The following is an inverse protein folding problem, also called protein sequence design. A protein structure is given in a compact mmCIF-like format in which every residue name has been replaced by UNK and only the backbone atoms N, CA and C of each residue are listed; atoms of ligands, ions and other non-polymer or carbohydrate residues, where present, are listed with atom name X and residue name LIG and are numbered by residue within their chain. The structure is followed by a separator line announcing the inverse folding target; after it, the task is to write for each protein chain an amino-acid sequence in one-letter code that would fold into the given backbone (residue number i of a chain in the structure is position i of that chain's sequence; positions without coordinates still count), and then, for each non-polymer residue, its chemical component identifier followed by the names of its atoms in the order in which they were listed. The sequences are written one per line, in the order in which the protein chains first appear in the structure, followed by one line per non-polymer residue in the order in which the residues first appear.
data_IF_499554792113
#
_entry.id   IF_499554792113
#
_cell.length_a   1.000
_cell.length_b   1.000
_cell.length_c   1.000
_cell.angle_alpha   90.00
_cell.angle_beta   90.00
_cell.angle_gamma   90.00
#
_symmetry.space_group_name_H-M   'P 1'
#
loop_
_entity.id
_entity.type
_entity.pdbx_description
1 polymer ?
#
# COMPACT_ATOMS: atom_id res chain seq x y z
N UNK A 1 -30.49 -27.28 15.20
CA UNK A 1 -29.37 -26.90 15.08
C UNK A 1 -29.09 -25.96 14.59
N UNK A 2 -28.44 -24.47 15.63
CA UNK A 2 -28.45 -22.99 15.48
C UNK A 2 -26.79 -22.67 15.02
N UNK A 3 -26.62 -22.36 13.56
CA UNK A 3 -25.49 -22.07 12.87
C UNK A 3 -25.79 -21.01 13.23
N UNK A 4 -24.48 -20.78 14.14
CA UNK A 4 -23.79 -19.62 14.10
C UNK A 4 -23.14 -19.01 13.14
N UNK A 5 -23.72 -18.22 13.15
CA UNK A 5 -23.01 -16.93 11.59
C UNK A 5 -21.99 -16.19 13.06
N UNK A 6 -21.08 -16.62 12.94
CA UNK A 6 -19.66 -15.64 13.43
C UNK A 6 -19.56 -14.36 12.88
N UNK A 7 -20.14 -13.30 13.45
CA UNK A 7 -19.88 -11.65 13.57
C UNK A 7 -18.22 -11.69 12.68
N UNK A 8 -17.82 -11.43 11.63
CA UNK A 8 -16.91 -10.99 11.35
C UNK A 8 -16.95 -9.32 11.91
N UNK A 9 -16.23 -9.49 12.71
CA UNK A 9 -16.05 -7.88 13.42
C UNK A 9 -15.01 -7.89 12.49
N UNK A 10 -15.51 -6.00 11.98
CA UNK A 10 -14.23 -5.40 10.91
C UNK A 10 -13.66 -5.24 12.12
N UNK A 11 -12.07 -5.55 11.85
CA UNK A 11 -11.31 -4.87 12.74
C UNK A 11 -11.47 -3.26 12.24
N UNK A 12 -11.30 -2.72 13.70
CA UNK A 12 -11.98 -1.19 13.48
C UNK A 12 -10.60 -0.47 14.06
N UNK A 13 -9.44 -0.98 12.88
CA UNK A 13 -8.22 0.07 13.47
C UNK A 13 -8.17 1.34 12.46
N UNK A 14 -9.22 2.63 13.81
CA UNK A 14 -9.10 3.48 13.70
C UNK A 14 -8.17 4.50 14.05
N UNK A 15 -6.58 4.17 13.05
CA UNK A 15 -5.43 5.18 13.20
C UNK A 15 -6.08 6.31 12.55
N UNK A 16 -5.29 7.57 13.37
CA UNK A 16 -5.56 8.33 12.62
C UNK A 16 -4.68 8.67 11.26
N UNK A 17 -4.57 8.01 10.41
CA UNK A 17 -3.02 8.58 9.29
C UNK A 17 -2.64 9.49 9.13
N UNK A 18 -2.28 10.54 10.30
CA UNK A 18 -1.38 11.90 10.23
C UNK A 18 -0.11 11.59 10.59
N UNK A 19 0.46 10.10 10.80
CA UNK A 19 1.88 9.46 11.17
C UNK A 19 2.27 9.23 9.98
N UNK A 20 3.16 9.97 8.89
CA UNK A 20 4.31 9.09 7.72
C UNK A 20 5.02 8.41 8.00
N UNK A 21 5.48 7.95 8.94
CA UNK A 21 6.37 6.66 9.47
C UNK A 21 5.70 5.72 9.52
N UNK A 22 4.53 5.73 9.34
CA UNK A 22 3.25 4.31 9.11
C UNK A 22 3.45 3.89 8.07
N UNK A 23 3.98 4.76 6.87
CA UNK A 23 4.01 4.65 5.17
C UNK A 23 5.34 4.26 5.26
N UNK A 24 6.45 4.07 6.20
CA UNK A 24 8.08 3.25 5.55
C UNK A 24 8.85 4.07 4.38
N UNK A 25 8.16 5.41 4.10
CA UNK A 25 8.63 6.18 3.64
C UNK A 25 8.21 5.50 1.70
N UNK A 26 7.72 4.88 1.52
CA UNK A 26 6.71 4.15 0.34
C UNK A 26 6.24 5.59 -0.18
N UNK A 27 5.53 6.42 -0.14
CA UNK A 27 5.02 8.14 -0.44
C UNK A 27 5.40 9.13 -0.70
N UNK A 28 6.36 9.22 -0.32
CA UNK A 28 7.11 11.14 -0.55
C UNK A 28 8.59 10.25 -1.05
N UNK A 29 9.06 11.21 -2.13
CA UNK A 29 10.39 11.27 -2.52
C UNK A 29 11.14 11.71 -1.11
N UNK A 30 12.68 10.93 -1.42
CA UNK A 30 13.29 10.50 -1.92
C UNK A 30 12.62 9.13 -2.00
N UNK A 31 11.75 8.66 -1.59
CA UNK A 31 11.61 7.12 -0.90
C UNK A 31 11.94 6.27 -0.03
N UNK A 32 13.22 7.02 0.15
CA UNK A 32 13.73 5.88 1.34
C UNK A 32 13.24 5.22 2.68
N UNK A 33 13.39 4.23 2.92
CA UNK A 33 13.00 3.39 4.22
C UNK A 33 12.87 3.97 5.54
N UNK A 34 11.62 4.39 5.96
CA UNK A 34 11.41 4.95 7.11
C UNK A 34 10.86 4.15 8.34
N UNK A 35 11.97 3.90 9.61
CA UNK A 35 11.54 3.46 10.53
C UNK A 35 10.33 4.13 11.75
N UNK A 36 9.35 2.94 11.71
CA UNK A 36 8.78 4.57 13.04
C UNK A 36 9.64 4.50 13.98
N UNK A 37 9.47 5.51 14.77
CA UNK A 37 9.72 6.00 16.08
C UNK A 37 9.60 4.89 17.38
N UNK A 38 10.55 4.93 17.48
CA UNK A 38 10.03 3.95 18.97
C UNK A 38 9.32 4.15 19.64
N UNK A 39 8.10 5.25 19.65
CA UNK A 39 6.75 5.33 20.72
C UNK A 39 5.97 4.62 19.63
N UNK A 40 5.60 5.49 18.80
CA UNK A 40 5.19 4.44 17.84
C UNK A 40 4.96 2.90 17.61
N UNK A 41 6.54 2.80 17.62
CA UNK A 41 6.55 1.29 17.86
C UNK A 41 5.75 0.47 18.83
N UNK A 42 6.27 1.00 20.16
CA UNK A 42 5.87 0.62 21.33
C UNK A 42 4.36 0.68 21.47
N UNK A 43 3.15 1.41 20.79
CA UNK A 43 1.94 1.28 20.53
C UNK A 43 1.20 0.56 19.87
N UNK A 44 1.81 0.46 18.87
CA UNK A 44 1.55 -0.44 17.44
C UNK A 44 2.33 -2.16 18.52
N UNK A 45 3.39 -2.40 19.31
CA UNK A 45 3.22 -3.75 19.76
C UNK A 45 2.45 -3.64 20.79
N UNK A 46 2.28 -2.56 21.74
CA UNK A 46 0.75 -2.76 22.83
C UNK A 46 -0.18 -3.57 22.77
N UNK A 47 -0.82 -3.23 21.48
CA UNK A 47 -1.86 -3.55 21.17
C UNK A 47 -1.53 -4.68 20.42
N UNK A 48 -0.90 -5.62 19.86
CA UNK A 48 -0.71 -6.79 19.60
C UNK A 48 -0.69 -7.91 20.71
N UNK A 49 -1.91 -8.37 20.32
CA UNK A 49 -2.04 -9.41 21.04
C UNK A 49 -1.25 -10.80 20.03
N UNK A 50 -0.72 -12.08 20.81
CA UNK A 50 -0.08 -12.95 20.54
C UNK A 50 -0.86 -13.78 19.80
N UNK A 51 -2.08 -14.18 19.64
CA UNK A 51 -3.35 -14.77 19.25
C UNK A 51 -3.66 -14.20 18.15
N UNK A 52 -4.17 -13.00 18.16
CA UNK A 52 -4.50 -12.34 16.67
C UNK A 52 -3.89 -12.02 15.60
N UNK A 53 -3.67 -12.52 14.57
CA UNK A 53 -3.04 -11.90 13.73
C UNK A 53 -2.93 -10.84 13.00
N UNK A 54 -4.19 -10.28 13.31
CA UNK A 54 -5.22 -8.85 12.34
C UNK A 54 -4.64 -8.01 13.77
N UNK A 55 -3.79 -8.10 14.28
CA UNK A 55 -3.14 -7.45 15.75
C UNK A 55 -1.70 -7.32 15.60
N UNK A 56 -1.37 -8.27 14.98
CA UNK A 56 0.41 -7.79 14.44
C UNK A 56 0.71 -6.79 13.75
N UNK A 57 1.90 -6.42 13.70
CA UNK A 57 3.04 -5.51 13.46
C UNK A 57 2.81 -5.26 12.00
N UNK A 58 3.03 -6.21 11.26
CA UNK A 58 2.98 -6.42 9.76
C UNK A 58 1.71 -5.73 9.16
N UNK A 59 0.13 -6.59 10.18
CA UNK A 59 -0.94 -6.31 9.77
C UNK A 59 -1.01 -4.49 10.09
N UNK A 60 -0.96 -4.14 11.03
CA UNK A 60 -1.11 -2.72 11.75
C UNK A 60 -0.54 -1.83 10.07
N UNK A 61 0.71 -2.04 9.97
CA UNK A 61 1.42 -1.39 9.01
C UNK A 61 1.03 -1.13 7.41
N UNK A 62 0.55 -2.73 7.31
CA UNK A 62 -0.04 -3.15 5.62
C UNK A 62 -1.64 -2.63 6.16
N UNK A 63 -2.27 -2.00 6.76
CA UNK A 63 -3.59 -1.33 7.10
C UNK A 63 -3.36 0.12 6.70
N UNK A 64 -2.16 0.79 7.70
CA UNK A 64 -1.98 2.01 6.74
C UNK A 64 -1.65 2.32 5.58
N UNK A 65 -0.63 1.51 5.30
CA UNK A 65 0.15 1.75 3.78
C UNK A 65 -0.99 1.20 2.94
N UNK A 66 -2.14 -0.14 2.87
CA UNK A 66 -3.27 0.25 2.29
C UNK A 66 -4.38 1.42 2.12
N UNK A 67 -4.61 1.77 3.32
CA UNK A 67 -5.16 2.99 3.59
C UNK A 67 -4.42 4.40 2.54
N UNK A 68 -3.79 4.18 2.27
CA UNK A 68 -2.85 5.46 1.44
C UNK A 68 -2.93 5.00 0.16
N UNK A 69 -2.61 3.67 -0.30
CA UNK A 69 -3.09 2.97 -1.68
C UNK A 69 -4.45 3.64 -2.11
N UNK A 70 -5.64 3.24 -1.49
CA UNK A 70 -7.01 3.93 -1.79
C UNK A 70 -7.10 4.91 -2.05
N UNK A 71 -6.32 5.82 -0.72
CA UNK A 71 -6.64 7.56 -0.82
C UNK A 71 -6.48 7.95 -2.09
N UNK A 72 -4.97 7.70 -2.20
CA UNK A 72 -3.86 7.95 -3.41
C UNK A 72 -4.61 7.37 -4.72
N UNK A 73 -4.89 6.42 -5.06
CA UNK A 73 -5.92 5.66 -6.00
C UNK A 73 -6.99 6.33 -6.50
N UNK A 74 -7.80 6.97 -5.56
CA UNK A 74 -8.64 7.59 -5.79
C UNK A 74 -8.81 9.35 -6.23
N UNK A 75 -7.42 10.01 -5.54
CA UNK A 75 -6.73 11.14 -6.06
C UNK A 75 -6.38 10.89 -7.56
N UNK A 76 -5.66 10.34 -7.84
CA UNK A 76 -5.38 10.10 -9.20
C UNK A 76 -5.89 9.53 -10.00
N UNK A 77 -7.19 8.69 -9.90
CA UNK A 77 -8.52 8.36 -10.74
C UNK A 77 -9.20 9.71 -10.90
N UNK A 78 -9.42 11.07 -10.15
CA UNK A 78 -9.81 12.11 -10.16
C UNK A 78 -9.19 12.91 -11.45
N UNK A 79 -7.79 12.66 -11.30
CA UNK A 79 -6.76 13.62 -12.16
C UNK A 79 -7.06 12.72 -13.81
N UNK A 80 -6.51 11.47 -13.73
CA UNK A 80 -6.32 10.30 -15.05
C UNK A 80 -7.67 10.23 -15.65
N UNK A 81 -8.84 10.21 -15.09
CA UNK A 81 -10.43 9.86 -15.97
C UNK A 81 -10.54 11.43 -16.88
N UNK A 82 -9.79 12.40 -16.83
CA UNK A 82 -9.71 13.97 -17.60
C UNK A 82 -9.21 13.69 -18.91
N UNK A 83 -10.22 13.44 -20.07
CA UNK A 83 -9.90 13.50 -21.35
C UNK A 83 -8.87 14.53 -21.95
N UNK A 84 -8.42 15.43 -21.12
CA UNK A 84 -7.25 16.33 -21.76
C UNK A 84 -6.05 15.96 -20.67
N UNK A 85 -5.85 15.16 -20.43
CA UNK A 85 -5.18 14.58 -19.54
C UNK A 85 -3.81 14.67 -20.42
N UNK A 86 -2.47 15.06 -20.26
CA UNK A 86 -1.31 15.51 -21.08
C UNK A 86 -0.85 14.22 -20.88
N UNK A 87 -0.74 13.15 -21.65
CA UNK A 87 0.06 11.96 -21.49
C UNK A 87 1.62 11.85 -21.03
N UNK A 88 2.18 12.45 -22.04
CA UNK A 88 3.33 12.72 -22.30
C UNK A 88 4.24 13.08 -21.04
N UNK A 89 3.31 14.19 -20.44
CA UNK A 89 4.20 14.81 -19.00
C UNK A 89 4.14 13.63 -18.23
N UNK A 90 2.63 13.20 -18.13
CA UNK A 90 2.53 12.14 -16.82
C UNK A 90 3.10 10.91 -16.82
N UNK A 91 3.30 10.39 -18.26
CA UNK A 91 4.22 9.76 -18.62
C UNK A 91 5.84 9.76 -17.99
N UNK A 92 5.98 11.14 -18.22
CA UNK A 92 7.58 11.78 -17.40
C UNK A 92 8.14 11.13 -16.47
N UNK A 93 6.42 12.06 -15.49
CA UNK A 93 6.50 11.93 -14.71
C UNK A 93 6.55 10.73 -13.58
N UNK A 94 5.96 10.04 -14.23
CA UNK A 94 5.83 8.77 -13.65
C UNK A 94 6.69 7.80 -13.79
N UNK A 95 7.36 7.36 -14.64
CA UNK A 95 8.90 7.46 -14.99
C UNK A 95 9.56 7.43 -14.24
N UNK A 96 10.02 9.04 -13.95
CA UNK A 96 10.32 9.79 -12.93
C UNK A 96 10.44 9.27 -11.29
N UNK A 97 9.13 9.30 -10.97
CA UNK A 97 8.78 8.24 -9.96
C UNK A 97 9.06 7.06 -9.71
N UNK A 98 8.58 5.91 -10.53
CA UNK A 98 8.94 4.71 -10.56
C UNK A 98 10.33 4.58 -10.33
N UNK A 99 11.45 5.34 -10.92
CA UNK A 99 12.86 5.24 -11.25
C UNK A 99 13.27 5.67 -9.41
N UNK A 100 12.83 6.49 -9.14
CA UNK A 100 13.47 6.45 -7.80
C UNK A 100 12.73 5.89 -6.48
N UNK A 101 11.96 5.34 -6.87
CA UNK A 101 11.35 4.15 -6.14
C UNK A 101 11.99 2.97 -6.31
N UNK A 102 12.53 2.83 -7.71
CA UNK A 102 13.39 1.67 -7.76
C UNK A 102 14.80 1.59 -7.18
N UNK A 103 15.22 2.95 -7.24
CA UNK A 103 16.56 3.53 -6.55
C UNK A 103 16.62 3.18 -5.07
N UNK A 104 15.73 3.67 -4.50
CA UNK A 104 15.61 3.43 -2.67
C UNK A 104 15.15 2.03 -2.39
N UNK A 105 14.44 1.09 -3.04
CA UNK A 105 14.19 -0.07 -3.30
C UNK A 105 15.70 -1.42 -3.34
N UNK A 106 16.23 -0.56 -4.27
CA UNK A 106 17.87 -1.58 -4.57
C UNK A 106 18.56 -1.02 -3.43
N UNK A 107 18.56 0.09 -2.86
CA UNK A 107 19.54 0.61 -1.77
C UNK A 107 19.45 -0.02 -0.65
N UNK A 108 17.65 -0.42 -0.07
CA UNK A 108 17.41 -1.37 1.17
C UNK A 108 17.67 -2.62 0.93
N UNK A 109 17.66 -3.26 0.07
CA UNK A 109 17.93 -4.42 -0.67
C UNK A 109 19.52 -4.82 -0.07
N UNK A 110 20.37 -3.80 -0.72
CA UNK A 110 21.54 -3.62 -0.36
C UNK A 110 22.06 -3.59 1.30
N UNK A 111 21.44 -3.19 2.24
CA UNK A 111 21.62 -2.62 3.66
C UNK A 111 21.47 -3.76 4.87
N UNK A 112 22.37 -3.97 5.51
CA UNK A 112 22.48 -4.87 6.45
C UNK A 112 21.45 -4.34 7.61
N UNK A 113 20.66 -4.98 7.75
CA UNK A 113 19.77 -4.04 8.80
C UNK A 113 19.79 -5.14 10.57
N UNK A 114 19.63 -4.50 11.25
CA UNK A 114 19.50 -5.19 12.68
C UNK A 114 18.46 -6.03 12.78
N UNK A 115 18.52 -7.35 13.45
CA UNK A 115 17.33 -8.00 13.73
C UNK A 115 16.22 -7.95 14.30
N UNK A 116 15.90 -6.37 14.86
CA UNK A 116 15.22 -5.56 15.66
C UNK A 116 14.46 -4.68 14.42
N UNK A 117 14.81 -4.81 13.39
CA UNK A 117 14.43 -3.94 12.06
C UNK A 117 14.03 -4.63 10.80
N UNK A 118 14.26 -6.15 11.02
CA UNK A 118 14.03 -7.09 9.91
C UNK A 118 12.23 -6.54 9.20
N UNK A 119 11.58 -7.22 10.20
CA UNK A 119 9.84 -6.90 9.57
C UNK A 119 9.96 -6.01 9.31
N UNK A 120 10.23 -4.14 9.37
CA UNK A 120 10.05 -3.36 8.79
C UNK A 120 10.49 -2.64 7.60
N UNK A 121 11.86 -3.67 7.36
CA UNK A 121 12.61 -3.45 6.33
C UNK A 121 11.99 -4.81 4.89
N UNK A 122 11.47 -5.59 5.40
CA UNK A 122 10.39 -6.64 4.73
C UNK A 122 9.23 -6.54 4.34
N UNK A 123 8.39 -5.46 5.18
CA UNK A 123 7.31 -5.06 4.37
C UNK A 123 7.61 -3.43 3.78
N UNK A 124 8.39 -2.88 3.97
CA UNK A 124 8.70 -1.96 3.05
C UNK A 124 9.33 -2.34 1.60
N UNK A 125 10.13 -3.71 1.77
CA UNK A 125 10.14 -4.51 0.49
C UNK A 125 9.14 -4.67 -0.52
N UNK A 126 8.64 -5.14 0.22
CA UNK A 126 7.20 -5.95 -0.25
C UNK A 126 6.62 -4.70 -1.07
N UNK A 127 5.76 -3.88 0.08
CA UNK A 127 4.58 -3.02 -0.39
C UNK A 127 5.79 -1.65 -1.40
N UNK A 128 6.88 -1.64 -1.21
CA UNK A 128 7.84 -0.79 -1.88
C UNK A 128 7.20 -1.12 -3.54
N UNK A 129 7.86 -2.75 -3.88
CA UNK A 129 7.51 -3.11 -5.28
C UNK A 129 6.40 -3.44 -5.30
N UNK A 130 5.17 -3.97 -5.10
CA UNK A 130 4.09 -3.96 -5.12
C UNK A 130 3.43 -2.54 -5.58
N UNK A 131 3.75 -1.33 -4.81
CA UNK A 131 2.81 -0.40 -5.61
C UNK A 131 3.80 0.69 -6.45
N UNK A 132 4.87 -0.24 -6.73
CA UNK A 132 5.69 0.42 -8.00
C UNK A 132 4.84 -0.15 -9.18
N UNK A 133 4.41 -1.60 -9.37
CA UNK A 133 3.79 -2.55 -9.94
C UNK A 133 2.86 -1.99 -10.68
N UNK A 134 1.62 -1.63 -9.52
CA UNK A 134 0.54 -1.57 -9.36
C UNK A 134 0.35 0.39 -10.32
N UNK A 135 1.21 1.08 -9.90
CA UNK A 135 1.18 2.23 -10.66
C UNK A 135 1.35 2.03 -12.30
N UNK A 136 2.65 1.52 -12.30
CA UNK A 136 2.73 0.92 -13.57
C UNK A 136 2.07 0.50 -14.75
N UNK A 137 1.54 -0.60 -13.96
CA UNK A 137 0.01 -1.64 -14.47
C UNK A 137 -1.36 -0.22 -14.32
N UNK A 138 -1.17 0.14 -13.57
CA UNK A 138 -2.55 1.21 -13.86
C UNK A 138 -2.54 2.26 -14.94
N UNK A 139 -1.31 3.17 -15.18
CA UNK A 139 -1.02 3.79 -16.41
C UNK A 139 -1.09 3.05 -17.49
N UNK A 140 -0.72 1.78 -17.73
CA UNK A 140 -0.42 1.01 -18.80
C UNK A 140 -2.30 0.66 -19.16
N UNK A 141 -3.38 0.73 -18.32
CA UNK A 141 -4.39 0.65 -18.62
C UNK A 141 -4.94 1.87 -18.92
N UNK A 142 -4.57 3.15 -18.32
CA UNK A 142 -4.74 4.28 -18.69
C UNK A 142 -4.46 4.86 -20.01
N UNK A 143 -3.06 4.13 -20.42
CA UNK A 143 -2.87 4.66 -21.79
C UNK A 143 -3.72 4.07 -22.75
N UNK A 144 -4.65 2.86 -22.52
CA UNK A 144 -5.71 2.07 -23.58
C UNK A 144 -6.71 3.47 -23.68
N UNK A 145 -6.92 4.54 -23.38
CA UNK A 145 -8.25 5.04 -23.32
C UNK A 145 -8.90 5.71 -22.33
N UNK A 146 -9.14 6.64 -21.95
CA UNK A 146 -10.37 7.13 -20.61
C UNK A 146 -11.59 6.48 -20.46
N UNK A 147 -12.21 6.15 -21.54
CA UNK A 147 -13.36 5.35 -21.49
C UNK A 147 -12.66 3.54 -21.14
N UNK A 148 -11.95 3.18 -21.46
CA UNK A 148 -11.27 1.86 -20.98
C UNK A 148 -10.65 1.94 -19.11
N UNK A 149 -10.41 3.32 -19.18
CA UNK A 149 -9.71 3.37 -17.36
C UNK A 149 -11.00 3.66 -16.71
N UNK A 150 -12.16 4.30 -16.72
CA UNK A 150 -13.18 4.76 -16.38
C UNK A 150 -14.25 3.20 -16.05
N UNK A 151 -14.24 2.47 -17.32
CA UNK A 151 -14.89 1.48 -17.30
C UNK A 151 -13.99 0.21 -16.19
N UNK A 152 -12.81 -0.05 -15.96
CA UNK A 152 -12.10 -1.00 -14.98
C UNK A 152 -12.59 -0.06 -13.55
N UNK A 153 -12.59 0.87 -13.18
CA UNK A 153 -13.03 1.88 -11.77
C UNK A 153 -14.49 1.42 -11.46
N UNK A 154 -15.23 0.97 -12.59
CA UNK A 154 -16.62 0.88 -12.39
C UNK A 154 -16.76 -0.59 -12.08
N UNK A 155 -16.13 -1.21 -12.86
CA UNK A 155 -16.08 -2.90 -12.23
C UNK A 155 -15.11 -3.16 -11.42
N UNK A 156 -14.36 -2.60 -10.32
CA UNK A 156 -13.20 -2.25 -9.56
C UNK A 156 -12.44 -3.51 -10.06
N UNK A 157 -11.35 -3.03 -10.91
CA UNK A 157 -10.62 -3.87 -11.82
C UNK A 157 -9.53 -2.82 -11.97
N UNK A 158 -9.63 -1.88 -11.00
CA UNK A 158 -8.02 -0.86 -11.23
C UNK A 158 -7.00 -1.74 -10.37
N UNK A 159 -5.71 -1.76 -10.80
CA UNK A 159 -5.06 -2.49 -10.05
C UNK A 159 -4.97 -2.01 -8.52
N UNK A 160 -5.04 -1.36 -8.07
CA UNK A 160 -4.98 -0.11 -6.38
C UNK A 160 -6.45 -1.22 -6.05
N UNK A 161 -7.13 -1.05 -6.62
CA UNK A 161 -8.68 -1.98 -6.26
C UNK A 161 -8.44 -3.25 -6.55
N UNK A 162 -7.65 -4.05 -7.12
CA UNK A 162 -7.29 -5.43 -7.19
C UNK A 162 -6.65 -5.68 -5.62
N UNK A 163 -5.61 -5.22 -5.21
CA UNK A 163 -4.90 -4.95 -3.77
C UNK A 163 -5.77 -5.41 -2.90
N UNK A 164 -6.90 -4.57 -2.80
CA UNK A 164 -8.05 -4.30 -1.75
C UNK A 164 -8.63 -6.41 -1.20
N UNK A 165 -8.70 -7.15 -2.67
CA UNK A 165 -9.09 -8.04 -2.50
C UNK A 165 -7.67 -8.98 -1.98
N UNK A 166 -6.58 -8.98 -2.98
CA UNK A 166 -5.06 -9.60 -1.91
C UNK A 166 -5.05 -9.32 -0.82
N UNK A 167 -5.11 -8.35 0.05
CA UNK A 167 -4.95 -8.19 1.53
C UNK A 167 -6.07 -8.79 2.28
N UNK A 168 -7.25 -9.14 1.81
CA UNK A 168 -8.29 -9.79 2.44
C UNK A 168 -8.05 -10.79 2.49
N UNK A 169 -7.28 -11.40 1.34
CA UNK A 169 -7.52 -13.07 1.42
C UNK A 169 -6.01 -13.31 1.83
N UNK A 170 -4.82 -12.61 1.74
CA UNK A 170 -3.51 -12.99 2.20
C UNK A 170 -3.71 -12.86 4.33
N UNK A 171 -4.26 -11.83 4.60
CA UNK A 171 -4.84 -11.82 6.09
C UNK A 171 -6.05 -13.42 6.28
N UNK A 172 -6.69 -13.77 5.80
CA UNK A 172 -7.34 -15.08 5.65
C UNK A 172 -7.04 -15.86 5.56
N UNK A 173 -5.92 -16.26 4.74
CA UNK A 173 -5.28 -17.63 4.53
C UNK A 173 -4.02 -17.83 4.90
N UNK A 174 -4.16 -17.09 5.69
CA UNK A 174 -2.65 -17.55 7.19
C UNK A 174 -2.91 -18.35 7.95
N UNK A 175 -4.55 -18.67 7.90
CA UNK A 175 -5.06 -19.84 9.01
C UNK A 175 -4.51 -20.85 8.80
#
# INVERSE_FOLDING_TARGET
MVLHAHSLRPASFTFTIDCPTLLLGLWDAPYDPVHPDPDTLALLLAHASGADKWNSLDAKLSAAIYDKIISCGDKRYKIWSKANLDLNSTETELKAKLHSRRVAWESAVGEVCRPDKTTVRDLYLDWGARVAVMLAQEWEQRKQGVESYTGLRQSGQLPWQGMVKDMVVMLAESV
#
